data_IF_391132223024
#
_entry.id   IF_391132223024
#
_cell.length_a   1.000
_cell.length_b   1.000
_cell.length_c   1.000
_cell.angle_alpha   90.00
_cell.angle_beta   90.00
_cell.angle_gamma   90.00
#
_symmetry.space_group_name_H-M   'P 1'
#
loop_
_entity.id
_entity.type
_entity.pdbx_description
1 polymer ?
#
# COMPACT_ATOMS: atom_id res chain seq x y z
N UNK A 1 29.03 3.31 6.85
CA UNK A 1 28.37 2.56 6.99
C UNK A 1 28.58 2.45 6.60
N UNK A 2 28.75 2.10 6.42
CA UNK A 2 28.12 1.52 6.38
C UNK A 2 27.24 1.56 6.03
N UNK A 3 26.91 1.57 5.87
CA UNK A 3 26.69 0.92 5.53
C UNK A 3 26.09 0.49 6.10
N UNK A 4 25.75 0.13 5.81
CA UNK A 4 25.47 -0.10 5.25
C UNK A 4 25.42 -0.82 4.85
N UNK A 5 25.29 -1.06 4.53
CA UNK A 5 24.86 -1.42 3.58
C UNK A 5 25.28 -2.62 3.24
N UNK A 6 25.25 -3.11 3.17
CA UNK A 6 25.41 -3.95 2.78
C UNK A 6 24.84 -4.61 2.88
N UNK A 7 25.07 -5.73 2.65
CA UNK A 7 24.07 -7.05 2.89
C UNK A 7 23.16 -6.43 3.01
N UNK A 8 22.83 -5.61 2.96
CA UNK A 8 21.84 -5.61 2.85
C UNK A 8 20.94 -4.86 2.01
N UNK A 9 21.43 -5.50 0.66
CA UNK A 9 20.84 -5.23 -0.40
C UNK A 9 19.12 -5.48 -0.60
N UNK A 10 18.79 -6.21 -0.28
CA UNK A 10 17.49 -5.90 -0.09
C UNK A 10 16.75 -5.02 0.97
N UNK A 11 17.29 -4.83 1.68
CA UNK A 11 17.07 -3.53 2.20
C UNK A 11 17.18 -2.22 1.67
N UNK A 12 17.61 -2.76 0.21
CA UNK A 12 17.50 -0.96 -0.73
C UNK A 12 15.86 -1.63 -1.12
N UNK A 13 15.16 -2.33 -1.34
CA UNK A 13 13.97 -2.96 -1.80
C UNK A 13 12.75 -2.63 -0.86
N UNK A 14 13.08 -2.31 0.05
CA UNK A 14 11.98 -2.84 1.35
C UNK A 14 12.29 -1.65 2.00
N UNK A 15 10.95 -0.59 2.28
CA UNK A 15 11.23 0.40 3.53
C UNK A 15 10.07 0.42 4.17
N UNK A 16 10.11 0.59 5.53
CA UNK A 16 9.26 0.42 6.46
C UNK A 16 8.94 1.80 6.59
N UNK A 17 7.99 2.48 5.72
CA UNK A 17 7.81 4.01 5.97
C UNK A 17 6.48 4.21 6.71
N UNK A 18 6.14 5.04 6.81
CA UNK A 18 4.43 5.63 7.62
C UNK A 18 3.76 6.63 6.39
N UNK A 19 3.93 6.15 4.91
CA UNK A 19 3.40 7.30 4.43
C UNK A 19 1.81 6.80 3.83
N UNK A 20 1.40 7.58 4.01
CA UNK A 20 -0.39 7.95 3.83
C UNK A 20 -0.22 7.40 2.46
N UNK A 21 -1.72 6.38 2.61
CA UNK A 21 -1.99 5.89 0.79
C UNK A 21 -3.49 6.00 1.11
N UNK A 22 -4.31 6.26 -0.18
CA UNK A 22 -5.85 6.30 -0.39
C UNK A 22 -5.62 5.71 -1.46
N UNK A 23 -6.76 4.58 -1.36
CA UNK A 23 -7.23 3.45 -2.46
C UNK A 23 -8.60 3.61 -2.45
N UNK A 24 -8.90 3.67 -3.85
CA UNK A 24 -10.10 3.54 -4.36
C UNK A 24 -10.35 1.84 -5.11
N UNK A 25 -11.45 2.01 -4.76
CA UNK A 25 -11.90 0.41 -5.75
C UNK A 25 -13.15 0.12 -5.21
N UNK A 26 -13.78 -0.82 -5.59
CA UNK A 26 -15.06 -1.10 -5.64
C UNK A 26 -15.19 -2.94 -5.04
N UNK A 27 -16.30 -2.53 -4.32
CA UNK A 27 -15.91 -4.16 -3.07
C UNK A 27 -17.11 -5.06 -4.31
N UNK A 28 -16.87 -6.65 -3.83
CA UNK A 28 -17.95 -7.48 -4.47
C UNK A 28 -19.10 -7.12 -4.96
N UNK A 29 -19.92 -5.98 -4.27
CA UNK A 29 -21.21 -5.87 -4.50
C UNK A 29 -21.31 -4.62 -5.52
N UNK A 30 -20.09 -4.80 -5.71
CA UNK A 30 -20.11 -3.59 -6.90
C UNK A 30 -20.58 -1.92 -6.32
N UNK A 31 -19.63 -2.15 -4.65
CA UNK A 31 -20.01 -0.43 -4.49
C UNK A 31 -18.62 0.14 -3.75
N UNK A 32 -18.40 1.19 -4.57
CA UNK A 32 -17.11 2.30 -5.03
C UNK A 32 -17.11 2.17 -3.07
N UNK A 33 -15.45 2.30 -3.09
CA UNK A 33 -14.85 3.07 -1.68
C UNK A 33 -13.41 3.42 -2.21
N UNK A 34 -13.49 4.33 -0.67
CA UNK A 34 -12.45 4.87 -0.80
C UNK A 34 -11.91 4.71 1.19
N UNK A 35 -10.45 4.17 0.96
CA UNK A 35 -9.52 3.87 2.09
C UNK A 35 -8.60 4.36 2.19
N UNK A 36 -8.21 4.91 3.51
CA UNK A 36 -6.76 5.71 3.81
C UNK A 36 -6.25 4.99 4.95
N UNK A 37 -4.98 4.52 4.33
CA UNK A 37 -4.29 3.66 5.44
C UNK A 37 -2.62 4.04 5.13
N UNK A 38 -2.09 3.72 6.18
CA UNK A 38 -0.45 3.70 6.50
C UNK A 38 -0.09 2.58 5.26
N UNK A 39 0.92 2.89 4.80
CA UNK A 39 1.70 1.74 3.98
C UNK A 39 2.89 1.11 5.28
N UNK A 40 2.65 -0.37 4.72
CA UNK A 40 3.40 -0.86 6.07
C UNK A 40 5.41 -1.23 5.42
N UNK A 41 5.38 -1.61 3.80
CA UNK A 41 6.19 -1.59 3.58
C UNK A 41 5.46 -1.64 1.29
N UNK A 42 7.10 -0.74 1.39
CA UNK A 42 6.69 -0.41 0.18
C UNK A 42 8.22 -1.25 -0.60
N UNK A 43 7.83 -1.37 -2.01
CA UNK A 43 9.26 -1.87 -3.01
C UNK A 43 8.56 -1.59 -4.03
N UNK A 44 10.06 -1.62 -5.60
CA UNK A 44 9.45 -1.54 -6.31
C UNK A 44 8.52 -1.91 -7.05
N UNK A 45 7.86 -3.38 -6.40
CA UNK A 45 7.17 -3.65 -7.39
C UNK A 45 5.58 -3.99 -6.85
N UNK A 46 5.64 -3.46 -5.79
CA UNK A 46 4.56 -3.57 -5.12
C UNK A 46 4.50 -2.54 -3.51
N UNK A 47 3.12 -3.05 -2.94
CA UNK A 47 3.14 -2.58 -1.11
C UNK A 47 2.58 -3.22 -0.90
N UNK A 48 2.62 -2.71 1.01
CA UNK A 48 1.68 -3.81 1.28
C UNK A 48 1.30 -3.44 2.80
N UNK A 49 -0.14 -3.03 3.19
CA UNK A 49 -0.38 -2.44 4.25
C UNK A 49 -1.60 -3.36 4.94
N UNK A 50 -1.99 -2.76 5.94
CA UNK A 50 -3.39 -3.27 7.08
C UNK A 50 -4.48 -2.78 6.43
N UNK A 51 -5.91 -3.23 7.42
CA UNK A 51 -6.95 -2.88 7.19
C UNK A 51 -7.67 -3.57 7.86
N UNK A 52 -8.68 -2.78 8.45
CA UNK A 52 -10.04 -3.51 9.14
C UNK A 52 -10.97 -4.14 8.61
N UNK A 53 -10.85 -3.28 6.82
CA UNK A 53 -12.30 -3.29 6.07
C UNK A 53 -11.76 -4.94 4.93
N UNK A 54 -11.91 -6.01 5.74
CA UNK A 54 -11.21 -7.25 5.08
C UNK A 54 -12.31 -7.50 3.95
N UNK A 55 -13.21 -7.12 4.22
CA UNK A 55 -14.38 -7.10 3.25
C UNK A 55 -14.28 -6.58 1.92
N UNK A 56 -13.62 -5.60 1.48
CA UNK A 56 -13.30 -4.77 0.26
C UNK A 56 -12.20 -5.48 -0.45
N UNK A 57 -11.21 -6.25 0.05
CA UNK A 57 -10.44 -6.73 -0.98
C UNK A 57 -10.54 -8.41 -0.89
N UNK A 58 -10.16 -8.09 -2.19
CA UNK A 58 -10.23 -9.65 -2.88
C UNK A 58 -8.91 -9.59 -4.16
N UNK A 59 -8.70 -11.33 -4.01
CA UNK A 59 -7.00 -11.32 -4.88
C UNK A 59 -7.52 -11.34 -6.52
N UNK A 60 -6.63 -10.34 -7.14
CA UNK A 60 -7.15 -10.56 -8.64
C UNK A 60 -7.71 -8.72 -8.53
N UNK A 61 -8.17 -7.92 -7.83
CA UNK A 61 -9.34 -6.69 -7.76
C UNK A 61 -8.05 -5.78 -7.75
N UNK A 62 -8.78 -5.03 -9.18
CA UNK A 62 -7.61 -4.08 -9.20
C UNK A 62 -8.11 -2.75 -8.62
N UNK A 63 -7.49 -1.85 -7.90
CA UNK A 63 -7.58 -1.07 -7.39
C UNK A 63 -6.64 0.33 -7.73
N UNK A 64 -6.94 1.76 -8.23
CA UNK A 64 -6.59 2.81 -7.86
C UNK A 64 -5.77 3.54 -6.36
N UNK A 65 -4.35 3.78 -6.93
CA UNK A 65 -3.80 4.31 -5.30
C UNK A 65 -3.26 5.66 -5.64
N UNK A 66 -2.80 6.24 -4.15
CA UNK A 66 -2.21 7.20 -4.13
C UNK A 66 -1.49 7.19 -3.19
N UNK A 67 -0.31 7.83 -3.48
CA UNK A 67 0.80 7.28 -2.01
C UNK A 67 1.46 8.82 -2.05
N UNK A 68 1.03 9.05 -0.85
CA UNK A 68 1.47 11.07 -0.58
C UNK A 68 3.06 10.85 -0.15
N UNK A 69 3.87 11.43 -0.45
CA UNK A 69 4.86 11.21 -0.02
C UNK A 69 5.00 12.66 0.84
N UNK A 70 6.67 12.87 1.85
CA UNK A 70 6.72 14.02 2.43
C UNK A 70 7.14 15.08 2.34
N UNK A 71 6.33 16.30 2.26
CA UNK A 71 6.33 17.60 1.63
C UNK A 71 8.24 17.96 1.95
N UNK A 72 8.51 18.59 1.22
CA UNK A 72 9.93 19.26 1.18
C UNK A 72 9.46 20.71 0.64
N UNK A 73 10.19 21.69 1.60
CA UNK A 73 10.15 23.07 1.47
C UNK A 73 8.40 23.56 0.46
N UNK A 74 7.39 22.70 1.02
CA UNK A 74 6.30 22.89 0.85
C UNK A 74 5.77 22.59 -0.54
N UNK A 75 6.43 21.53 -0.81
CA UNK A 75 6.05 21.07 -1.75
C UNK A 75 5.42 19.66 -1.69
N UNK A 76 4.34 19.69 -2.08
CA UNK A 76 3.72 18.21 -2.14
C UNK A 76 3.45 17.27 -3.11
N UNK A 77 3.99 15.98 -3.26
CA UNK A 77 4.32 15.38 -4.11
C UNK A 77 2.98 14.14 -3.83
N UNK A 78 2.82 13.47 -4.58
CA UNK A 78 1.66 12.04 -4.83
C UNK A 78 2.73 11.21 -6.04
N UNK A 79 2.60 9.83 -5.52
CA UNK A 79 2.72 8.99 -6.89
C UNK A 79 1.49 7.99 -7.16
N UNK A 80 0.89 8.16 -8.04
CA UNK A 80 -0.81 7.56 -8.58
C UNK A 80 -0.06 6.37 -9.72
N UNK A 81 -1.34 5.60 -9.47
CA UNK A 81 -1.30 4.82 -10.35
C UNK A 81 -2.24 3.23 -9.99
N UNK A 82 -2.21 1.75 -10.42
CA UNK A 82 -2.71 1.01 -10.05
C UNK A 82 -2.57 0.11 -10.07
N UNK A 83 -2.90 -0.87 -9.07
CA UNK A 83 -2.28 -2.27 -8.53
C UNK A 83 -3.20 -3.30 -8.82
N UNK A 84 -3.16 -4.25 -8.17
CA UNK A 84 -3.57 -5.50 -8.20
C UNK A 84 -4.18 -6.26 -7.25
N UNK A 85 -4.64 -6.53 -6.03
CA UNK A 85 -4.82 -7.52 -4.94
C UNK A 85 -3.91 -8.70 -5.32
N UNK A 86 -2.88 -8.87 -4.48
CA UNK A 86 -1.71 -10.64 -4.64
C UNK A 86 -2.91 -11.35 -3.97
N UNK A 87 -2.85 -10.91 -2.51
CA UNK A 87 -3.20 -11.50 -1.65
C UNK A 87 -3.69 -10.89 -0.61
N UNK A 88 -4.53 -11.68 0.50
CA UNK A 88 -5.46 -11.10 1.65
C UNK A 88 -4.89 -12.13 2.75
N UNK A 89 -3.86 -11.64 3.89
CA UNK A 89 -3.89 -12.41 4.73
C UNK A 89 -4.14 -12.29 6.38
N UNK A 90 -5.26 -12.87 6.56
CA UNK A 90 -6.00 -12.71 7.74
C UNK A 90 -4.89 -12.97 8.84
N UNK A 91 -5.59 -11.55 9.83
CA UNK A 91 -4.24 -12.19 11.12
C UNK A 91 -5.72 -11.68 12.19
N UNK A 92 -6.28 -12.94 11.86
CA UNK A 92 -7.54 -12.74 13.09
C UNK A 92 -7.01 -13.08 14.55
N UNK A 93 -5.77 -13.92 14.96
CA UNK A 93 -5.47 -14.57 16.18
C UNK A 93 -5.52 -13.61 17.41
N UNK A 94 -5.21 -11.95 17.23
CA UNK A 94 -5.51 -11.40 18.56
C UNK A 94 -6.49 -10.79 18.68
N UNK A 95 -7.23 -10.35 17.72
CA UNK A 95 -8.27 -9.66 18.06
C UNK A 95 -9.50 -9.89 17.20
N UNK A 96 -10.72 -10.51 17.41
CA UNK A 96 -11.54 -10.90 17.07
C UNK A 96 -12.55 -9.56 17.03
N UNK A 97 -12.38 -8.71 17.48
CA UNK A 97 -13.79 -7.80 17.49
C UNK A 97 -13.27 -7.33 16.47
N UNK A 98 -12.21 -7.10 15.70
CA UNK A 98 -11.59 -6.14 14.88
C UNK A 98 -10.58 -6.76 13.79
N UNK A 99 -11.61 -7.42 12.90
CA UNK A 99 -10.38 -8.46 12.09
C UNK A 99 -9.05 -7.44 11.11
N UNK A 100 -8.26 -8.08 11.36
CA UNK A 100 -7.13 -7.23 10.47
C UNK A 100 -6.70 -8.14 9.69
N UNK A 101 -6.27 -7.48 7.95
CA UNK A 101 -5.43 -8.36 7.24
C UNK A 101 -4.73 -7.59 6.70
N UNK A 102 -3.23 -8.30 6.38
CA UNK A 102 -2.63 -7.64 5.41
C UNK A 102 -2.70 -7.54 3.62
N UNK A 103 -2.78 -6.73 3.28
CA UNK A 103 -3.08 -6.58 1.57
C UNK A 103 -1.81 -6.59 0.86
N UNK A 104 -1.49 -7.38 0.25
CA UNK A 104 -0.24 -7.17 -0.64
C UNK A 104 -0.58 -6.99 -2.07
N UNK A 105 -0.26 -5.70 -3.02
CA UNK A 105 -0.49 -5.24 -3.80
C UNK A 105 0.93 -5.36 -5.01
N UNK A 106 0.53 -6.03 -6.42
CA UNK A 106 1.75 -5.30 -7.61
C UNK A 106 0.77 -3.91 -8.49
N UNK A 107 1.76 -3.66 -7.63
CA UNK A 107 1.80 -1.99 -9.13
C UNK A 107 1.53 -2.83 -10.56
N UNK A 108 0.55 -2.00 -10.94
CA UNK A 108 0.41 -2.29 -12.58
C UNK A 108 1.09 -1.75 -13.80
N UNK A 109 2.71 -1.59 -13.94
CA UNK A 109 3.56 -0.70 -14.12
C UNK A 109 3.82 0.30 -13.61
N UNK A 110 4.33 1.52 -14.06
CA UNK A 110 4.84 2.74 -13.38
C UNK A 110 3.90 3.52 -12.39
N UNK A 111 3.90 3.83 -10.71
CA UNK A 111 3.73 4.85 -10.77
C UNK A 111 3.96 6.23 -10.97
N UNK A 112 3.01 7.11 -11.41
CA UNK A 112 3.33 8.45 -11.37
C UNK A 112 3.50 9.34 -11.02
N UNK A 113 4.77 9.85 -10.89
CA UNK A 113 4.70 11.18 -9.59
C UNK A 113 4.45 12.45 -10.19
N UNK A 114 3.35 13.07 -9.68
CA UNK A 114 2.63 14.13 -9.75
C UNK A 114 2.63 15.14 -8.17
N UNK A 115 3.20 16.61 -8.76
CA UNK A 115 3.22 17.62 -7.56
C UNK A 115 1.98 18.04 -7.57
N UNK A 116 1.71 18.96 -6.34
CA UNK A 116 0.68 19.85 -6.29
C UNK A 116 1.14 20.90 -6.26
#
# INVERSE_FOLDING_TARGET
>A
MKMIFREDRRKFNRFSLDLLMKITGVDRDGIPYVDRTNLKNVSGGGAKFSTRHVDRYMPGQELEITIYLPGINDVKARMKGKATVLRVERLDEVNEEAPVADIALAFNGRLRFTRE
#
